data_IF_006930537484
#
_entry.id   IF_006930537484
#
_cell.length_a   1.000
_cell.length_b   1.000
_cell.length_c   1.000
_cell.angle_alpha   90.00
_cell.angle_beta   90.00
_cell.angle_gamma   90.00
#
_symmetry.space_group_name_H-M   'P 1'
#
loop_
_entity.id
_entity.type
_entity.pdbx_description
1 polymer ?
#
# COMPACT_ATOMS: atom_id res chain seq x y z
N UNK A 1 -5.62 -0.61 12.05
CA UNK A 1 -5.87 -0.40 10.98
C UNK A 1 -4.99 0.59 9.87
N UNK A 2 -4.89 0.43 8.85
CA UNK A 2 -4.22 1.04 7.90
C UNK A 2 -4.96 1.37 6.23
N UNK A 3 -5.18 2.09 5.74
CA UNK A 3 -5.11 1.86 4.10
C UNK A 3 -4.71 2.95 3.72
N UNK A 4 -5.16 2.88 2.11
CA UNK A 4 -4.88 4.59 1.53
C UNK A 4 -6.57 4.36 0.91
N UNK A 5 -6.18 5.68 0.22
CA UNK A 5 -7.27 5.94 -0.99
C UNK A 5 -6.57 6.77 -2.00
N UNK A 6 -7.16 6.28 -3.20
CA UNK A 6 -6.78 6.59 -4.60
C UNK A 6 -7.87 7.10 -5.23
N UNK A 7 -7.93 8.38 -6.01
CA UNK A 7 -8.74 9.25 -6.73
C UNK A 7 -9.20 7.77 -7.74
N UNK A 8 -10.44 7.97 -8.01
CA UNK A 8 -11.25 7.19 -8.87
C UNK A 8 -10.70 7.35 -9.91
N UNK A 9 -10.89 8.77 -10.84
CA UNK A 9 -10.12 9.22 -11.72
C UNK A 9 -8.69 8.22 -12.44
N UNK A 10 -7.80 8.18 -11.32
CA UNK A 10 -6.60 7.58 -11.55
C UNK A 10 -6.72 6.12 -11.92
N UNK A 11 -7.91 5.32 -11.81
CA UNK A 11 -7.79 4.16 -11.65
C UNK A 11 -8.84 3.87 -13.00
N UNK A 12 -7.95 3.39 -14.12
CA UNK A 12 -9.27 2.70 -15.10
C UNK A 12 -10.01 1.57 -14.89
N UNK A 13 -11.32 2.41 -15.41
CA UNK A 13 -12.66 1.51 -15.86
C UNK A 13 -12.34 -0.23 -15.46
N UNK A 14 -11.85 -0.11 -16.52
CA UNK A 14 -11.37 -1.62 -16.67
C UNK A 14 -10.70 -2.39 -15.67
N UNK A 15 -9.71 -1.82 -14.97
CA UNK A 15 -9.03 -2.34 -14.12
C UNK A 15 -10.00 -2.45 -12.67
N UNK A 16 -11.17 -1.35 -12.68
CA UNK A 16 -12.03 -1.20 -11.05
C UNK A 16 -13.29 -2.66 -11.48
N UNK A 17 -13.98 -2.83 -12.86
CA UNK A 17 -14.39 -4.30 -13.54
C UNK A 17 -13.93 -5.05 -12.74
N UNK A 18 -12.69 -5.43 -13.31
CA UNK A 18 -11.92 -7.00 -13.36
C UNK A 18 -11.85 -7.47 -11.56
N UNK A 19 -11.30 -6.25 -10.99
CA UNK A 19 -10.75 -6.47 -9.70
C UNK A 19 -12.26 -6.10 -8.57
N UNK A 20 -13.23 -6.18 -9.26
CA UNK A 20 -14.77 -5.57 -8.38
C UNK A 20 -14.40 -4.55 -7.59
N UNK A 21 -14.38 -3.53 -8.28
CA UNK A 21 -13.68 -2.28 -7.02
C UNK A 21 -14.75 -1.87 -6.77
N UNK A 22 -15.89 -1.54 -7.05
CA UNK A 22 -17.14 -1.05 -6.73
C UNK A 22 -17.66 -0.44 -5.72
N UNK A 23 -17.16 -1.75 -4.85
CA UNK A 23 -17.48 -1.62 -3.43
C UNK A 23 -16.66 -1.22 -2.92
N UNK A 24 -15.94 -0.54 -2.82
CA UNK A 24 -14.75 0.40 -2.34
C UNK A 24 -14.76 1.84 -2.59
N UNK A 25 -15.84 2.19 -3.82
CA UNK A 25 -16.13 3.78 -4.17
C UNK A 25 -16.48 4.53 -2.72
N UNK A 26 -15.92 5.78 -2.42
CA UNK A 26 -16.31 6.17 -1.50
C UNK A 26 -15.73 7.59 -1.84
N UNK A 27 -17.14 8.63 -1.19
CA UNK A 27 -16.64 10.23 -1.22
C UNK A 27 -16.26 10.74 0.39
N UNK A 28 -15.53 11.63 0.79
CA UNK A 28 -15.32 12.06 1.92
C UNK A 28 -16.36 12.96 2.59
N UNK A 29 -16.93 13.73 1.20
CA UNK A 29 -18.20 14.84 1.38
C UNK A 29 -18.88 14.43 0.25
N UNK A 30 -20.13 15.17 0.03
CA UNK A 30 -21.20 15.44 -1.09
C UNK A 30 -20.20 16.31 -2.14
N UNK A 31 -19.60 16.98 -1.79
CA UNK A 31 -18.73 17.92 -3.27
C UNK A 31 -17.49 16.90 -3.48
N UNK A 32 -17.12 16.53 -3.33
CA UNK A 32 -15.98 15.50 -3.01
C UNK A 32 -15.26 14.63 -4.32
N UNK A 33 -14.56 15.04 -4.85
CA UNK A 33 -14.22 13.73 -5.92
C UNK A 33 -14.18 12.29 -5.54
N UNK A 34 -14.17 11.13 -6.41
CA UNK A 34 -14.97 9.97 -5.83
C UNK A 34 -13.37 9.15 -5.72
N UNK A 35 -13.05 8.40 -4.26
CA UNK A 35 -12.06 7.57 -4.30
C UNK A 35 -12.16 6.15 -3.85
N UNK A 36 -11.10 5.55 -4.36
CA UNK A 36 -10.65 3.78 -3.87
C UNK A 36 -10.18 4.35 -2.63
N UNK A 37 -11.05 3.30 -1.78
CA UNK A 37 -10.44 2.49 -0.65
C UNK A 37 -9.74 1.77 -0.68
N UNK A 38 -8.69 1.02 0.41
CA UNK A 38 -7.92 0.11 0.35
C UNK A 38 -7.56 0.25 1.54
N UNK A 39 -7.76 -0.99 2.48
CA UNK A 39 -7.53 -1.06 3.70
C UNK A 39 -6.91 -2.54 3.92
N UNK A 40 -6.13 -2.81 4.99
CA UNK A 40 -5.59 -4.23 5.26
C UNK A 40 -6.40 -5.06 6.01
N UNK A 41 -7.53 -4.79 6.70
CA UNK A 41 -8.61 -5.35 6.99
C UNK A 41 -9.34 -5.75 6.16
N UNK A 42 -9.39 -5.59 4.33
CA UNK A 42 -10.21 -6.38 3.65
C UNK A 42 -10.02 -7.28 3.66
N UNK A 43 -10.93 -8.71 3.29
CA UNK A 43 -10.90 -9.95 3.36
C UNK A 43 -10.08 -10.27 2.08
N UNK A 44 -10.00 -9.39 0.96
CA UNK A 44 -8.69 -10.06 0.19
C UNK A 44 -8.04 -8.63 0.11
N UNK A 45 -7.23 -8.35 0.47
CA UNK A 45 -6.55 -7.01 0.96
C UNK A 45 -5.41 -6.85 -0.44
N UNK A 46 -5.48 -5.44 -1.14
CA UNK A 46 -5.31 -5.49 -2.25
C UNK A 46 -4.69 -4.07 -2.75
N UNK A 47 -3.30 -3.61 -3.21
CA UNK A 47 -2.50 -2.45 -3.08
C UNK A 47 -3.01 -2.01 -4.90
N UNK A 48 -3.21 -1.11 -5.29
CA UNK A 48 -2.91 -0.44 -6.50
C UNK A 48 -1.33 -0.31 -7.04
N UNK A 49 -0.19 -0.58 -7.88
CA UNK A 49 1.12 -0.73 -7.37
C UNK A 49 1.27 0.18 -8.58
N UNK A 50 1.87 0.65 -9.13
CA UNK A 50 2.85 1.04 -10.31
C UNK A 50 4.11 0.57 -10.48
N UNK A 51 3.90 -0.56 -11.75
CA UNK A 51 5.23 -1.54 -12.13
C UNK A 51 5.31 -1.46 -13.46
N UNK A 52 6.78 -1.53 -13.86
CA UNK A 52 6.47 -1.47 -15.59
C UNK A 52 5.51 -0.53 -16.15
N UNK A 53 5.34 0.97 -16.15
CA UNK A 53 5.19 1.56 -16.05
C UNK A 53 3.06 1.66 -16.24
N UNK A 54 2.95 0.55 -15.63
CA UNK A 54 1.47 -0.04 -15.78
C UNK A 54 0.99 -0.51 -14.27
N UNK A 55 -0.43 0.35 -13.97
CA UNK A 55 -1.08 0.28 -12.99
C UNK A 55 -1.45 -1.25 -12.75
N UNK A 56 -1.21 -1.89 -11.64
CA UNK A 56 -2.05 -3.60 -11.16
C UNK A 56 -2.38 -3.21 -9.93
N UNK A 57 -2.98 -4.47 -9.22
CA UNK A 57 -3.35 -4.63 -8.09
C UNK A 57 -2.48 -5.84 -7.59
N UNK A 58 -2.35 -5.89 -7.00
CA UNK A 58 -1.69 -7.13 -6.42
C UNK A 58 -1.41 -7.12 -4.66
N UNK A 59 -1.63 -8.23 -4.28
CA UNK A 59 -2.22 -8.73 -2.96
C UNK A 59 -1.20 -8.17 -1.59
N UNK A 60 -1.63 -7.36 -0.53
CA UNK A 60 -1.03 -6.71 0.59
C UNK A 60 -0.71 -7.58 1.04
N UNK A 61 0.29 -8.16 1.36
CA UNK A 61 1.78 -8.66 1.90
C UNK A 61 0.78 -10.68 1.80
N UNK A 62 1.69 -11.08 2.63
CA UNK A 62 1.33 -12.67 2.81
C UNK A 62 0.70 -12.92 3.40
N UNK A 63 -0.59 -13.67 3.84
CA UNK A 63 -1.82 -13.87 4.84
C UNK A 63 -1.71 -15.67 4.77
N UNK A 64 -0.79 -16.63 3.54
CA UNK A 64 -1.35 -17.69 3.95
C UNK A 64 0.14 -18.31 3.94
N UNK A 65 -0.47 -19.64 4.80
CA UNK A 65 0.91 -19.97 5.05
C UNK A 65 1.51 -21.11 3.60
N UNK A 66 0.97 -21.40 2.56
CA UNK A 66 1.30 -22.42 1.58
C UNK A 66 2.23 -21.28 0.79
N UNK A 67 2.39 -19.97 0.99
CA UNK A 67 3.59 -19.80 0.65
C UNK A 67 4.83 -19.25 1.22
N UNK A 68 6.57 -19.25 0.53
CA UNK A 68 7.33 -18.98 1.20
C UNK A 68 7.85 -17.29 1.37
N UNK A 69 7.16 -16.92 1.25
CA UNK A 69 6.82 -15.22 1.44
C UNK A 69 6.77 -14.65 3.07
N UNK A 70 7.28 -13.76 4.01
CA UNK A 70 7.36 -13.11 4.62
C UNK A 70 5.45 -13.14 5.06
N UNK A 71 5.16 -13.70 5.82
CA UNK A 71 3.54 -13.60 6.76
C UNK A 71 3.27 -12.15 7.29
N UNK A 72 3.38 -11.04 6.87
CA UNK A 72 3.40 -9.59 7.01
C UNK A 72 2.81 -9.21 6.17
N UNK A 73 2.09 -7.74 6.46
CA UNK A 73 1.70 -6.86 5.46
C UNK A 73 3.00 -5.74 5.05
N UNK A 74 3.51 -5.53 5.45
CA UNK A 74 4.95 -4.72 5.25
C UNK A 74 6.22 -5.53 5.57
N UNK A 75 6.58 -4.43 4.98
CA UNK A 75 8.38 -4.78 4.81
C UNK A 75 9.32 -3.54 5.35
N UNK A 76 9.64 -3.72 6.52
CA UNK A 76 10.34 -2.92 7.29
C UNK A 76 11.90 -2.52 6.65
N UNK A 77 11.80 -0.82 6.31
CA UNK A 77 13.13 -0.49 5.60
C UNK A 77 14.90 -1.10 6.25
N UNK A 78 14.86 -1.03 7.27
CA UNK A 78 16.04 -1.66 7.87
C UNK A 78 16.18 -2.89 7.67
N UNK A 79 14.87 -4.02 7.59
CA UNK A 79 15.14 -5.57 7.11
C UNK A 79 15.18 -5.50 5.91
N UNK A 80 14.84 -5.05 4.75
CA UNK A 80 15.30 -4.77 3.44
C UNK A 80 16.85 -3.71 3.02
N UNK A 81 16.83 -2.88 3.60
CA UNK A 81 18.44 -2.95 3.40
C UNK A 81 19.62 -3.43 3.89
N UNK A 82 19.14 -4.03 4.90
CA UNK A 82 20.26 -5.20 5.82
C UNK A 82 19.88 -6.70 4.74
N UNK A 83 19.56 -6.68 3.48
CA UNK A 83 19.49 -7.63 2.57
C UNK A 83 18.69 -8.70 2.85
N UNK A 84 17.69 -8.73 4.11
CA UNK A 84 16.92 -10.09 4.45
C UNK A 84 16.28 -10.55 3.63
N UNK A 85 15.84 -9.99 2.53
CA UNK A 85 15.32 -9.82 1.42
C UNK A 85 15.43 -10.50 0.06
N UNK A 86 16.90 -10.46 -0.15
CA UNK A 86 17.50 -10.59 -1.34
C UNK A 86 17.19 -11.69 -1.93
N UNK A 87 17.17 -12.82 -1.10
CA UNK A 87 16.73 -13.88 -1.44
C UNK A 87 15.37 -14.12 -2.35
N UNK A 88 14.87 -12.94 -2.10
CA UNK A 88 13.04 -13.57 -2.84
C UNK A 88 13.34 -12.05 -4.21
N UNK A 89 14.35 -11.47 -4.42
CA UNK A 89 14.62 -10.46 -5.32
C UNK A 89 13.74 -9.53 -5.73
N UNK A 90 13.42 -8.53 -4.43
CA UNK A 90 12.22 -7.95 -4.41
C UNK A 90 12.73 -6.53 -5.87
N UNK A 91 11.69 -6.33 -6.50
CA UNK A 91 11.17 -5.21 -7.31
C UNK A 91 10.96 -4.38 -6.47
N UNK A 92 11.64 -3.36 -6.64
CA UNK A 92 11.13 -1.86 -5.97
C UNK A 92 9.81 -1.05 -7.23
N UNK A 93 9.03 -0.82 -6.14
CA UNK A 93 7.97 0.14 -7.22
C UNK A 93 7.00 0.98 -6.36
N UNK A 94 6.15 2.13 -6.63
CA UNK A 94 5.58 2.93 -6.09
C UNK A 94 3.99 2.32 -5.77
N UNK A 95 3.42 2.30 -4.82
CA UNK A 95 1.94 1.91 -4.20
C UNK A 95 1.34 3.37 -4.25
N UNK A 96 0.69 4.25 -5.29
CA UNK A 96 -0.13 5.41 -5.50
C UNK A 96 -0.79 5.23 -4.60
N UNK A 97 -1.51 6.65 -3.65
CA UNK A 97 -1.99 7.16 -2.46
C UNK A 97 -1.62 8.66 -2.53
N UNK A 98 -3.37 9.09 -2.28
CA UNK A 98 -4.05 10.29 -2.36
C UNK A 98 -4.09 10.98 -1.45
N UNK A 99 -4.31 9.57 0.11
CA UNK A 99 -4.38 10.30 1.23
C UNK A 99 -4.13 8.74 1.95
N UNK A 100 -3.43 8.67 2.73
CA UNK A 100 -3.26 7.67 4.12
C UNK A 100 -4.18 7.55 5.25
N UNK A 101 -4.63 6.66 5.48
CA UNK A 101 -5.42 6.14 6.86
C UNK A 101 -4.53 5.59 8.25
N UNK A 102 -4.22 5.92 9.20
CA UNK A 102 -3.61 5.28 10.23
C UNK A 102 -4.31 5.67 11.22
N UNK A 103 -4.92 4.52 12.28
CA UNK A 103 -5.46 4.50 13.34
C UNK A 103 -6.80 5.42 13.01
N UNK A 104 -7.30 5.57 11.92
CA UNK A 104 -8.69 6.50 11.84
C UNK A 104 -8.23 7.79 11.77
N UNK A 105 -6.85 8.55 11.61
CA UNK A 105 -5.72 9.54 11.04
C UNK A 105 -5.61 9.92 9.50
N UNK A 106 -6.52 10.39 9.34
CA UNK A 106 -6.41 10.75 7.57
C UNK A 106 -5.09 11.36 7.36
N UNK A 107 -4.35 11.61 6.21
CA UNK A 107 -3.64 12.45 5.81
C UNK A 107 -3.16 12.59 4.14
N UNK A 108 -2.63 13.69 4.26
CA UNK A 108 -2.29 13.44 2.65
C UNK A 108 -1.11 12.98 2.66
N UNK A 109 -0.89 12.44 1.21
CA UNK A 109 -0.03 11.76 0.30
C UNK A 109 0.17 12.37 -1.12
N UNK A 110 1.24 12.84 -1.47
CA UNK A 110 1.66 13.76 -2.51
C UNK A 110 1.81 12.80 -3.81
N UNK A 111 3.01 11.98 -3.73
CA UNK A 111 3.35 11.33 -4.48
C UNK A 111 3.29 9.42 -4.55
N UNK A 112 3.08 9.22 -3.35
CA UNK A 112 2.46 7.52 -3.10
C UNK A 112 3.19 7.04 -1.88
N UNK A 113 3.84 5.47 -2.03
CA UNK A 113 4.42 5.09 -0.91
C UNK A 113 5.19 3.98 -1.55
N UNK A 114 6.19 3.96 -0.96
CA UNK A 114 7.33 3.03 -1.21
C UNK A 114 7.15 1.62 -1.80
N UNK A 115 6.77 0.57 -2.18
CA UNK A 115 6.42 -0.93 -1.98
C UNK A 115 7.90 -1.61 -2.47
N UNK A 116 7.90 -3.12 -1.98
CA UNK A 116 8.73 -4.10 -2.98
C UNK A 116 7.64 -5.40 -3.22
N UNK A 117 7.89 -5.28 -4.52
CA UNK A 117 7.33 -7.46 -5.23
C UNK A 117 8.20 -7.89 -4.93
N UNK A 118 7.55 -8.81 -4.49
CA UNK A 118 8.15 -10.44 -4.23
C UNK A 118 7.62 -11.50 -4.97
N UNK A 119 7.81 -12.59 -5.63
CA UNK A 119 7.00 -13.50 -5.54
C UNK A 119 7.75 -15.55 -5.36
N UNK A 120 6.55 -16.03 -5.50
CA UNK A 120 7.06 -17.48 -5.04
C UNK A 120 6.47 -17.64 -6.48
N UNK A 121 6.05 -19.19 -6.01
CA UNK A 121 5.27 -20.29 -6.78
C UNK A 121 4.19 -20.19 -6.79
N UNK A 122 3.44 -19.68 -5.73
CA UNK A 122 1.87 -19.50 -5.31
C UNK A 122 1.99 -18.25 -5.35
N UNK A 123 2.26 -17.00 -4.98
CA UNK A 123 1.77 -15.70 -5.64
C UNK A 123 2.93 -14.57 -5.58
N UNK A 124 2.19 -13.61 -6.39
CA UNK A 124 3.26 -12.29 -6.40
C UNK A 124 2.39 -11.33 -5.49
N UNK A 125 2.86 -10.53 -4.18
CA UNK A 125 2.38 -9.75 -3.60
C UNK A 125 3.19 -8.55 -3.80
N UNK A 126 2.45 -7.20 -3.03
CA UNK A 126 3.53 -5.98 -2.87
C UNK A 126 3.26 -5.79 -1.06
N UNK A 127 4.47 -5.73 -0.72
CA UNK A 127 4.82 -5.01 0.38
C UNK A 127 5.04 -3.90 0.68
N UNK A 128 4.13 -2.82 1.31
CA UNK A 128 4.49 -1.09 1.57
C UNK A 128 5.64 -1.18 2.23
N UNK A 129 6.55 -0.26 2.44
CA UNK A 129 8.25 0.10 3.10
C UNK A 129 7.62 0.70 3.76
N UNK A 130 7.75 0.54 5.25
CA UNK A 130 7.65 1.32 6.24
C UNK A 130 9.38 1.28 7.14
N UNK A 131 9.40 2.73 7.50
CA UNK A 131 10.09 2.98 8.54
C UNK A 131 10.08 3.67 9.85
N UNK A 132 10.81 4.00 10.58
CA UNK A 132 10.69 4.68 12.00
C UNK A 132 10.12 5.88 11.60
N UNK A 133 8.36 5.90 12.49
CA UNK A 133 7.77 7.17 12.21
C UNK A 133 8.92 8.52 13.08
N UNK A 134 8.60 9.58 11.97
CA UNK A 134 9.18 11.04 12.94
C UNK A 134 7.96 10.90 14.00
N UNK A 135 8.93 12.13 14.82
CA UNK A 135 8.03 12.56 16.06
C UNK A 135 6.55 13.22 15.35
N UNK A 136 6.18 13.86 14.44
CA UNK A 136 4.75 14.56 13.86
C UNK A 136 4.15 13.44 13.66
N UNK A 137 4.94 12.17 12.93
CA UNK A 137 3.89 11.35 12.08
C UNK A 137 3.09 10.74 13.50
N UNK A 138 4.33 10.03 14.63
CA UNK A 138 3.46 9.49 16.05
C UNK A 138 2.96 10.11 16.93
N UNK A 139 2.89 11.59 17.20
CA UNK A 139 1.99 12.13 17.30
C UNK A 139 0.56 12.02 16.89
N UNK A 140 0.72 12.50 15.95
CA UNK A 140 -0.62 12.28 15.09
C UNK A 140 -1.56 11.38 15.25
N UNK A 141 -0.63 10.23 14.81
CA UNK A 141 -1.46 8.52 14.52
C UNK A 141 -1.30 7.88 15.99
N UNK A 142 -0.51 8.08 16.65
CA UNK A 142 0.12 6.92 17.94
C UNK A 142 0.77 6.21 17.28
N UNK A 143 1.30 6.26 16.50
CA UNK A 143 2.14 4.89 16.04
C UNK A 143 3.49 5.52 15.45
N UNK A 144 4.48 4.53 15.96
CA UNK A 144 6.03 4.26 15.76
C UNK A 144 6.59 4.07 14.65
N UNK A 145 5.68 3.54 13.26
CA UNK A 145 5.77 3.07 12.36
C UNK A 145 5.18 4.11 11.34
N UNK A 146 5.88 4.58 10.24
CA UNK A 146 5.59 5.37 8.90
C UNK A 146 5.77 4.94 7.78
N UNK A 147 4.65 4.72 6.32
CA UNK A 147 5.19 4.54 5.14
C UNK A 147 6.22 5.06 5.01
N UNK A 148 7.33 4.69 4.51
CA UNK A 148 8.13 5.40 3.46
C UNK A 148 7.70 5.91 2.22
N UNK A 149 7.36 7.48 2.49
CA UNK A 149 6.45 8.21 1.71
C UNK A 149 8.03 7.88 0.18
N UNK A 150 7.53 8.53 -1.06
CA UNK A 150 8.21 9.30 -1.98
C UNK A 150 8.18 10.88 -2.39
N UNK A 151 9.35 11.16 -2.40
CA UNK A 151 9.52 12.37 -2.38
C UNK A 151 9.45 13.62 -0.95
N UNK A 152 8.80 12.94 -0.25
CA UNK A 152 8.36 13.38 1.25
C UNK A 152 8.73 13.10 2.29
N UNK A 153 8.71 13.45 3.39
CA UNK A 153 8.40 12.96 4.62
C UNK A 153 7.26 13.78 5.72
N UNK A 154 6.37 12.81 6.60
CA UNK A 154 5.61 13.52 7.52
C UNK A 154 5.85 13.03 8.54
#
# INVERSE_FOLDING_TARGET
MFGISLLRREVPDALIQSYRLQGRIARRTKDSDEELLFFDQHDFPRLPVWMEGQLRFLPWGNRTSQSLLPRTHWCPFESLDAGNWSSLQPVEVVVPASFGCDRGVWYLITEGIRGVVVKDRQQQVVYPISTQATHYYEVMTRNRRMPNFVGETI
#
